data_IF_944587069726
#
_entry.id   IF_944587069726
#
_cell.length_a   1.000
_cell.length_b   1.000
_cell.length_c   1.000
_cell.angle_alpha   90.00
_cell.angle_beta   90.00
_cell.angle_gamma   90.00
#
_symmetry.space_group_name_H-M   'P 1'
#
loop_
_entity.id
_entity.type
_entity.pdbx_description
1 polymer ?
#
# COMPACT_ATOMS: atom_id res chain seq x y z
N UNK A 1 -3.69 12.85 5.99
CA UNK A 1 -2.66 13.28 6.29
C UNK A 1 -2.04 14.08 7.21
N UNK A 2 -0.82 14.50 7.72
CA UNK A 2 -0.55 14.79 8.99
C UNK A 2 0.62 14.40 9.42
N UNK A 3 1.37 14.91 10.80
CA UNK A 3 2.69 14.50 11.64
C UNK A 3 1.86 13.66 12.50
N UNK A 4 2.20 12.50 13.07
CA UNK A 4 1.82 11.71 14.18
C UNK A 4 2.81 11.13 14.99
N UNK A 5 2.30 11.37 15.96
CA UNK A 5 3.12 10.40 17.60
C UNK A 5 2.10 9.29 17.80
N UNK A 6 3.29 7.81 17.63
CA UNK A 6 2.65 6.41 17.16
C UNK A 6 2.79 6.05 18.80
N UNK A 7 2.06 5.42 19.51
CA UNK A 7 2.32 4.86 21.05
C UNK A 7 1.82 3.19 20.60
N UNK A 8 2.38 2.60 21.41
CA UNK A 8 2.10 0.91 22.05
C UNK A 8 0.73 0.97 22.95
N UNK A 9 -0.62 0.97 22.61
CA UNK A 9 -1.31 0.23 23.12
C UNK A 9 -1.33 -0.90 23.97
N UNK A 10 -1.40 -1.99 23.63
CA UNK A 10 -1.02 -3.30 23.27
C UNK A 10 -0.64 -4.23 22.15
N UNK A 11 0.17 -5.71 22.55
CA UNK A 11 0.24 -6.59 21.78
C UNK A 11 1.95 -6.55 21.58
N UNK A 12 1.94 -7.29 20.41
CA UNK A 12 3.86 -7.14 19.87
C UNK A 12 3.17 -7.24 17.97
N UNK A 13 4.37 -6.47 17.31
CA UNK A 13 4.21 -6.75 16.02
C UNK A 13 5.01 -5.58 15.79
N UNK A 14 5.06 -5.98 14.08
CA UNK A 14 5.58 -4.67 13.04
C UNK A 14 4.95 -3.73 12.68
N UNK A 15 5.22 -2.34 12.80
CA UNK A 15 4.72 -1.08 11.66
C UNK A 15 5.91 -0.59 10.90
N UNK A 16 5.00 -0.40 9.69
CA UNK A 16 5.59 -0.64 8.24
C UNK A 16 5.18 0.49 7.52
N UNK A 17 5.33 1.47 7.24
CA UNK A 17 5.26 2.63 6.29
C UNK A 17 6.03 2.97 5.20
N UNK A 18 5.52 2.43 3.91
CA UNK A 18 6.39 2.64 2.75
C UNK A 18 5.72 3.81 1.98
N UNK A 19 5.47 4.81 1.90
CA UNK A 19 5.38 6.73 0.77
C UNK A 19 6.43 6.79 0.09
N UNK A 20 6.86 6.37 -1.11
CA UNK A 20 8.37 6.42 -1.96
C UNK A 20 7.89 7.72 -2.96
N UNK A 21 6.66 8.07 -2.81
CA UNK A 21 6.47 9.25 -3.40
C UNK A 21 7.51 10.71 -2.55
N UNK A 22 7.22 10.73 -1.18
CA UNK A 22 8.22 11.52 -0.01
C UNK A 22 9.04 11.04 0.44
N UNK A 23 10.28 9.28 -0.28
CA UNK A 23 11.21 9.08 0.27
C UNK A 23 10.78 8.72 1.76
N UNK A 24 9.95 8.38 1.97
CA UNK A 24 9.63 7.67 3.69
C UNK A 24 9.55 5.98 4.07
N UNK A 25 10.02 6.04 4.70
CA UNK A 25 9.87 4.20 4.91
C UNK A 25 10.25 4.46 6.07
N UNK A 26 9.08 3.44 7.31
CA UNK A 26 9.71 3.26 8.40
C UNK A 26 9.46 1.51 8.90
N UNK A 27 9.89 1.21 9.48
CA UNK A 27 9.53 0.13 9.94
C UNK A 27 10.37 0.12 11.28
N UNK A 28 9.29 -0.60 12.48
CA UNK A 28 9.57 -0.26 14.07
C UNK A 28 8.35 -1.69 14.47
N UNK A 29 9.48 -2.46 15.20
CA UNK A 29 8.84 -3.45 15.98
C UNK A 29 8.56 -2.84 17.45
N UNK A 30 7.24 -2.93 17.87
CA UNK A 30 6.87 -2.65 18.75
C UNK A 30 6.62 -4.27 19.88
N UNK A 31 6.99 -3.58 21.17
CA UNK A 31 6.81 -4.62 22.22
C UNK A 31 6.44 -4.02 23.67
N UNK A 32 5.12 -5.12 24.64
CA UNK A 32 5.38 -4.32 25.51
C UNK A 32 6.66 -5.08 26.55
N UNK A 33 7.53 -5.99 26.29
CA UNK A 33 8.73 -6.66 27.18
C UNK A 33 9.66 -5.90 26.93
N UNK A 34 9.74 -4.87 27.94
CA UNK A 34 10.66 -3.82 28.30
C UNK A 34 12.16 -4.62 28.61
N UNK A 35 12.39 -5.66 27.98
CA UNK A 35 13.84 -6.52 27.99
C UNK A 35 14.27 -6.43 26.49
N UNK A 36 12.81 -6.65 25.29
CA UNK A 36 13.44 -6.57 24.28
C UNK A 36 14.24 -5.16 23.86
N UNK A 37 14.92 -5.07 23.50
CA UNK A 37 15.79 -3.95 23.40
C UNK A 37 15.62 -3.00 22.06
N UNK A 38 15.21 -4.44 21.00
CA UNK A 38 15.14 -3.39 19.70
C UNK A 38 13.49 -3.67 19.36
N UNK A 39 12.62 -3.83 20.15
CA UNK A 39 11.20 -2.66 20.62
C UNK A 39 11.43 -1.63 20.73
N UNK A 40 10.53 -0.65 20.08
CA UNK A 40 9.90 0.34 20.83
C UNK A 40 8.18 0.36 21.29
N UNK A 41 8.11 1.75 22.20
CA UNK A 41 6.59 1.12 22.96
C UNK A 41 5.91 2.65 22.25
N UNK A 42 7.05 3.77 21.29
CA UNK A 42 6.63 4.99 21.17
C UNK A 42 7.84 5.41 19.66
N UNK A 43 6.88 5.93 18.76
CA UNK A 43 7.71 6.61 17.44
C UNK A 43 7.00 7.91 17.58
N UNK A 44 8.22 9.34 17.08
CA UNK A 44 7.64 10.56 16.92
C UNK A 44 7.51 10.84 15.11
N UNK A 45 7.32 11.81 15.16
CA UNK A 45 7.47 12.54 13.59
C UNK A 45 7.20 11.36 12.46
N UNK A 46 6.23 10.20 12.54
CA UNK A 46 5.89 9.52 11.48
C UNK A 46 4.47 10.37 10.80
N UNK A 47 5.08 10.73 9.75
CA UNK A 47 4.10 10.96 8.39
C UNK A 47 3.30 10.62 8.03
N UNK A 48 2.52 10.75 7.67
CA UNK A 48 1.31 10.08 6.70
C UNK A 48 1.01 11.04 5.78
N UNK A 49 0.99 10.68 4.37
CA UNK A 49 0.35 11.86 3.41
C UNK A 49 -0.80 10.51 2.27
N UNK A 50 -1.06 11.54 1.81
CA UNK A 50 -2.10 10.55 1.14
C UNK A 50 -1.06 9.94 -0.58
N UNK A 51 -1.60 8.43 -0.41
CA UNK A 51 -0.70 7.56 -1.34
C UNK A 51 0.13 6.78 -0.72
N UNK A 52 0.69 6.88 0.54
CA UNK A 52 1.88 6.14 1.46
C UNK A 52 0.56 5.19 1.82
N UNK A 53 1.53 3.99 2.38
CA UNK A 53 0.79 2.40 2.41
C UNK A 53 1.39 2.07 4.28
N UNK A 54 0.43 2.33 5.19
CA UNK A 54 0.83 1.93 6.41
C UNK A 54 0.20 0.30 6.71
N UNK A 55 1.38 -0.46 6.89
CA UNK A 55 0.93 -2.17 7.40
C UNK A 55 1.22 -2.20 8.76
N UNK A 56 0.00 -2.79 9.61
CA UNK A 56 0.43 -2.68 10.79
C UNK A 56 -0.02 -4.31 11.09
N UNK A 57 0.61 -5.03 11.88
CA UNK A 57 0.92 -6.60 12.57
C UNK A 57 -0.24 -6.89 13.10
N UNK A 58 -1.19 -8.13 12.71
CA UNK A 58 -2.08 -8.60 13.30
C UNK A 58 -1.97 -8.97 14.66
N UNK A 59 -2.85 -8.19 15.67
CA UNK A 59 -2.56 -8.46 17.15
C UNK A 59 -1.79 -7.16 17.81
N UNK A 60 -1.13 -6.52 17.06
CA UNK A 60 -0.18 -5.14 17.29
C UNK A 60 -1.36 -4.15 17.61
N UNK A 61 -1.83 -3.35 18.58
CA UNK A 61 -2.46 -2.30 18.55
C UNK A 61 -1.58 -1.26 19.06
N UNK A 62 -1.73 -0.01 18.23
CA UNK A 62 -1.11 1.59 18.67
C UNK A 62 -2.21 2.63 18.38
N UNK A 63 -1.41 3.76 19.20
CA UNK A 63 -2.79 4.77 18.76
C UNK A 63 -1.81 6.03 18.09
N UNK A 64 -2.40 6.69 17.01
CA UNK A 64 -2.08 7.93 16.41
C UNK A 64 -2.32 8.66 17.32
N UNK A 65 -1.60 9.80 17.18
CA UNK A 65 -2.20 11.07 17.98
C UNK A 65 -1.29 12.39 17.16
N UNK A 66 -1.99 13.58 16.80
CA UNK A 66 -1.78 14.40 15.42
C UNK A 66 -2.32 15.50 15.85
N UNK A 67 -1.30 16.93 16.17
CA UNK A 67 -2.55 18.31 16.47
C UNK A 67 -2.52 18.65 15.26
N UNK A 68 -1.72 18.14 13.63
CA UNK A 68 -1.67 18.82 12.75
C UNK A 68 -2.40 17.70 11.45
N UNK A 69 -3.23 17.11 12.24
CA UNK A 69 -3.92 15.98 11.25
C UNK A 69 -5.19 16.61 10.64
N UNK A 70 -4.97 16.81 8.98
CA UNK A 70 -6.14 17.05 8.31
C UNK A 70 -7.37 15.86 8.32
N UNK A 71 -8.06 16.19 9.33
CA UNK A 71 -9.24 15.95 9.94
C UNK A 71 -10.81 16.20 9.03
N UNK A 72 -10.59 16.42 8.14
CA UNK A 72 -11.43 17.10 7.23
C UNK A 72 -12.05 15.40 6.29
N UNK A 73 -13.47 15.59 6.31
CA UNK A 73 -13.72 13.63 6.33
C UNK A 73 -13.61 14.03 4.61
N UNK A 74 -12.95 12.90 4.03
CA UNK A 74 -12.66 12.34 2.41
C UNK A 74 -13.97 12.11 2.31
N UNK A 75 -14.48 12.76 0.90
CA UNK A 75 -15.88 12.21 0.42
C UNK A 75 -15.18 11.00 -0.13
N UNK A 76 -16.04 9.94 0.32
CA UNK A 76 -15.63 8.55 0.08
C UNK A 76 -16.59 8.60 -1.21
N UNK A 77 -16.40 7.75 -2.55
CA UNK A 77 -17.53 7.51 -3.30
C UNK A 77 -17.69 6.20 -3.48
N UNK A 78 -18.63 5.27 -3.71
CA UNK A 78 -19.13 3.99 -4.02
C UNK A 78 -17.77 3.28 -5.21
N UNK A 79 -17.09 2.39 -5.40
CA UNK A 79 -16.14 1.60 -6.29
C UNK A 79 -17.29 1.23 -7.19
N UNK A 80 -16.83 1.83 -8.69
CA UNK A 80 -17.53 1.08 -9.69
C UNK A 80 -17.10 -0.07 -9.91
N UNK A 81 -16.26 -0.80 -9.54
CA UNK A 81 -15.67 -2.45 -9.87
C UNK A 81 -16.72 -3.13 -8.96
N UNK A 82 -16.56 -4.11 -9.23
CA UNK A 82 -17.62 -5.23 -8.59
C UNK A 82 -17.03 -6.73 -8.52
N UNK A 83 -16.24 -6.98 -9.44
CA UNK A 83 -15.67 -8.30 -9.75
C UNK A 83 -14.34 -8.47 -9.59
N UNK A 84 -14.72 -9.72 -8.39
CA UNK A 84 -12.71 -9.86 -8.08
C UNK A 84 -11.94 -10.59 -9.45
N UNK A 85 -10.61 -10.52 -9.10
CA UNK A 85 -9.90 -10.66 -10.12
C UNK A 85 -8.96 -11.42 -8.96
N UNK A 86 -8.36 -12.91 -9.88
CA UNK A 86 -7.63 -13.85 -9.17
C UNK A 86 -6.32 -13.93 -10.31
N UNK A 87 -5.13 -13.25 -9.74
CA UNK A 87 -3.93 -13.26 -10.59
C UNK A 87 -2.74 -14.94 -9.85
N UNK A 88 -2.28 -14.75 -11.18
CA UNK A 88 -1.50 -16.21 -10.64
C UNK A 88 -0.17 -16.29 -11.06
N UNK A 89 0.13 -17.01 -9.52
CA UNK A 89 2.12 -16.95 -9.47
C UNK A 89 2.72 -17.20 -10.64
N UNK A 90 3.75 -16.08 -11.19
CA UNK A 90 4.41 -16.75 -12.37
C UNK A 90 4.34 -15.43 -13.47
N UNK A 91 3.47 -14.95 -13.77
CA UNK A 91 2.69 -14.22 -14.30
C UNK A 91 2.62 -12.39 -14.30
N UNK A 92 2.47 -11.75 -15.45
CA UNK A 92 2.40 -10.82 -15.34
C UNK A 92 1.04 -10.15 -15.78
N UNK A 93 0.73 -8.83 -15.04
CA UNK A 93 -1.01 -8.65 -15.67
C UNK A 93 -0.72 -6.94 -15.90
N UNK A 94 -1.53 -6.23 -16.69
CA UNK A 94 -1.38 -5.20 -17.09
C UNK A 94 -2.80 -4.44 -16.52
N UNK A 95 -2.94 -3.52 -15.60
CA UNK A 95 -4.49 -2.86 -15.43
C UNK A 95 -5.00 -1.59 -16.62
N UNK A 96 -6.07 -1.98 -16.68
CA UNK A 96 -7.10 -1.62 -18.13
C UNK A 96 -6.54 -2.40 -19.03
N UNK A 97 -5.87 -3.36 -19.23
CA UNK A 97 -6.07 -4.37 -19.91
C UNK A 97 -6.61 -6.36 -19.97
N UNK A 98 -5.84 -6.42 -18.45
CA UNK A 98 -5.90 -7.93 -18.60
C UNK A 98 -7.01 -7.56 -17.56
N UNK A 99 -7.40 -7.17 -16.26
CA UNK A 99 -8.26 -6.48 -15.25
C UNK A 99 -8.12 -5.34 -15.43
N UNK A 100 -9.90 -4.59 -15.00
CA UNK A 100 -9.84 -3.25 -14.70
C UNK A 100 -8.98 -1.91 -14.24
N UNK A 101 -8.71 -1.12 -14.61
CA UNK A 101 -7.89 -0.64 -13.72
C UNK A 101 -9.02 0.06 -12.13
N UNK A 102 -8.31 0.37 -11.08
CA UNK A 102 -8.98 0.69 -9.97
C UNK A 102 -8.49 0.54 -8.44
N UNK A 103 -9.27 0.50 -7.69
CA UNK A 103 -8.80 0.46 -6.07
C UNK A 103 -9.34 -0.87 -5.75
N UNK A 104 -8.27 -1.53 -5.61
CA UNK A 104 -8.84 -3.38 -4.81
C UNK A 104 -7.80 -3.90 -3.33
N UNK A 105 -8.65 -4.21 -2.79
CA UNK A 105 -7.99 -5.19 -1.82
C UNK A 105 -7.26 -5.96 -2.40
N UNK A 106 -5.85 -6.16 -1.91
CA UNK A 106 -5.26 -7.63 -2.32
C UNK A 106 -4.92 -8.34 -1.29
N UNK A 107 -5.01 -9.38 -1.30
CA UNK A 107 -5.66 -10.86 -0.62
C UNK A 107 -4.60 -12.31 -0.89
N UNK A 108 -3.38 -12.58 -0.68
CA UNK A 108 -3.33 -13.87 -0.88
C UNK A 108 -4.66 -14.94 -0.82
N UNK A 109 -4.29 -15.99 -2.12
CA UNK A 109 -5.35 -17.43 -2.17
C UNK A 109 -5.16 -18.14 -0.97
N UNK A 110 -5.87 -18.71 -0.45
CA UNK A 110 -5.44 -19.39 0.59
C UNK A 110 -5.09 -20.55 0.50
N UNK A 111 -4.05 -21.28 0.86
CA UNK A 111 -3.51 -22.52 0.95
C UNK A 111 -1.80 -22.10 0.31
N UNK A 112 -1.42 -20.55 0.39
CA UNK A 112 0.18 -20.61 -0.18
C UNK A 112 0.73 -19.98 0.96
N UNK A 113 1.86 -20.63 1.03
CA UNK A 113 2.87 -20.53 2.21
C UNK A 113 3.23 -18.97 2.47
N UNK A 114 3.29 -18.37 1.28
CA UNK A 114 3.60 -17.02 0.93
C UNK A 114 3.25 -16.32 -0.58
N UNK A 115 3.40 -15.30 -0.47
CA UNK A 115 2.71 -14.56 -1.85
C UNK A 115 3.52 -13.43 -2.02
N UNK A 116 3.78 -12.55 -3.13
CA UNK A 116 4.13 -11.73 -3.38
C UNK A 116 4.23 -10.95 -4.39
N UNK A 117 3.49 -9.79 -4.56
CA UNK A 117 3.34 -9.17 -5.81
C UNK A 117 4.30 -7.78 -5.73
N UNK A 118 5.02 -7.46 -6.70
CA UNK A 118 5.84 -6.36 -7.58
C UNK A 118 4.63 -5.85 -8.38
N UNK A 119 4.71 -4.37 -8.31
CA UNK A 119 4.07 -3.49 -9.24
C UNK A 119 4.64 -2.09 -9.60
N UNK A 120 4.44 -1.76 -10.96
CA UNK A 120 5.24 -0.53 -11.35
C UNK A 120 4.01 0.56 -12.05
N UNK A 121 4.04 1.36 -11.26
CA UNK A 121 3.07 2.86 -11.70
C UNK A 121 4.21 3.39 -12.99
N UNK A 122 3.20 3.36 -13.83
CA UNK A 122 4.01 4.44 -14.93
C UNK A 122 3.49 5.59 -14.69
N UNK A 123 3.94 6.76 -14.82
CA UNK A 123 4.15 8.02 -14.47
C UNK A 123 4.10 9.14 -15.47
N UNK A 124 3.28 8.79 -16.68
CA UNK A 124 3.10 9.47 -17.91
C UNK A 124 4.51 10.11 -18.69
N UNK A 125 4.59 10.85 -18.76
CA UNK A 125 5.08 12.03 -19.32
C UNK A 125 6.83 11.95 -18.76
N UNK A 126 6.99 10.90 -17.57
CA UNK A 126 8.13 11.03 -16.96
C UNK A 126 8.89 10.17 -17.28
N UNK A 127 8.46 9.35 -18.08
CA UNK A 127 8.06 7.68 -18.89
C UNK A 127 8.90 8.32 -20.04
N UNK A 128 10.28 8.36 -19.89
CA UNK A 128 11.84 8.15 -21.01
C UNK A 128 11.97 6.95 -21.67
N UNK A 129 11.44 6.32 -22.19
CA UNK A 129 11.67 5.22 -23.42
C UNK A 129 13.24 5.13 -23.57
N UNK A 130 13.50 6.21 -24.37
CA UNK A 130 14.99 6.27 -24.69
C UNK A 130 15.79 6.01 -23.59
N UNK A 131 15.90 6.03 -22.31
CA UNK A 131 17.39 6.75 -21.93
C UNK A 131 17.30 5.72 -20.83
N UNK A 132 16.31 4.99 -20.55
CA UNK A 132 16.20 3.88 -19.27
C UNK A 132 16.41 4.63 -18.01
N UNK A 133 15.79 5.78 -18.23
CA UNK A 133 15.44 6.69 -16.66
C UNK A 133 14.21 6.68 -16.97
N UNK A 134 13.36 5.48 -16.29
CA UNK A 134 12.50 4.82 -15.99
C UNK A 134 11.80 5.67 -15.23
N UNK A 135 11.03 6.85 -15.05
CA UNK A 135 10.17 7.07 -14.08
C UNK A 135 8.90 6.52 -13.66
N UNK A 136 9.11 5.25 -13.46
CA UNK A 136 8.13 4.57 -12.71
C UNK A 136 8.10 4.27 -11.32
N UNK A 137 7.73 4.58 -10.29
CA UNK A 137 7.66 3.77 -9.11
C UNK A 137 7.04 2.37 -8.91
N UNK A 138 8.22 1.65 -8.26
CA UNK A 138 8.15 0.38 -7.79
C UNK A 138 7.87 -0.04 -6.65
N UNK A 139 6.62 -0.87 -6.63
CA UNK A 139 6.26 -1.41 -5.41
C UNK A 139 5.84 -2.56 -5.03
N UNK A 140 6.18 -3.21 -3.82
CA UNK A 140 6.18 -4.71 -3.16
C UNK A 140 5.20 -4.92 -2.05
N UNK A 141 4.69 -5.70 -2.78
CA UNK A 141 3.70 -6.14 -1.22
C UNK A 141 4.37 -7.57 -0.98
N UNK A 142 3.68 -7.91 0.34
CA UNK A 142 4.27 -9.61 0.72
C UNK A 142 3.48 -9.95 1.97
N UNK A 143 3.08 -11.15 1.30
CA UNK A 143 2.14 -11.84 2.23
C UNK A 143 2.81 -13.23 2.99
N UNK A 144 2.83 -13.07 4.24
CA UNK A 144 3.33 -14.29 5.07
C UNK A 144 2.10 -15.13 5.70
N UNK A 145 1.21 -14.28 5.88
CA UNK A 145 0.02 -15.44 6.34
C UNK A 145 -0.76 -16.53 5.90
N UNK A 146 -0.29 -18.04 6.02
CA UNK A 146 -0.87 -18.97 5.16
C UNK A 146 -2.32 -18.97 5.65
N UNK A 147 -3.14 -18.16 6.16
CA UNK A 147 -4.34 -18.36 6.38
C UNK A 147 -5.49 -17.27 5.80
N UNK A 148 -4.95 -16.41 4.79
CA UNK A 148 -5.58 -15.76 3.83
C UNK A 148 -5.98 -14.80 4.83
N UNK A 149 -5.39 -14.58 6.23
CA UNK A 149 -5.99 -13.03 6.99
C UNK A 149 -5.28 -11.94 6.65
N UNK A 150 -4.33 -12.22 5.83
CA UNK A 150 -3.47 -10.35 5.77
C UNK A 150 -3.89 -9.85 4.17
N UNK A 151 -4.01 -9.10 4.12
CA UNK A 151 -4.27 -7.67 3.44
C UNK A 151 -4.37 -6.38 3.28
N UNK A 152 -3.88 -6.24 1.87
CA UNK A 152 -3.31 -4.97 1.58
C UNK A 152 -4.85 -3.98 1.00
N UNK A 153 -4.77 -2.85 2.08
CA UNK A 153 -6.57 -2.49 1.73
C UNK A 153 -6.33 -1.03 0.45
N UNK A 154 -6.93 -0.43 -0.34
CA UNK A 154 -7.13 0.19 -1.13
C UNK A 154 -5.59 0.80 -2.07
N UNK A 155 -5.45 -0.43 -2.44
CA UNK A 155 -4.39 -0.98 -3.41
C UNK A 155 -4.61 -0.38 -4.74
N UNK A 156 -4.34 1.07 -5.52
CA UNK A 156 -4.09 1.83 -6.83
C UNK A 156 -4.12 0.87 -7.84
N UNK A 157 -4.42 0.56 -8.69
CA UNK A 157 -4.03 0.42 -9.85
C UNK A 157 -4.15 1.25 -10.80
N UNK A 158 -3.97 2.46 -11.60
CA UNK A 158 -3.83 2.77 -12.72
C UNK A 158 -4.04 2.16 -13.68
N UNK A 159 -4.58 2.86 -15.07
CA UNK A 159 -4.24 2.13 -16.08
C UNK A 159 -3.09 2.22 -16.45
N UNK A 160 -2.73 1.09 -16.92
CA UNK A 160 -0.75 0.80 -17.83
C UNK A 160 -0.32 0.14 -16.39
N UNK A 161 -0.69 0.17 -15.32
CA UNK A 161 0.62 -0.56 -14.08
C UNK A 161 0.09 -1.84 -14.52
N UNK A 162 1.68 -2.46 -14.44
CA UNK A 162 2.35 -3.30 -14.51
C UNK A 162 2.16 -4.13 -13.05
N UNK A 163 2.18 -5.19 -13.10
CA UNK A 163 1.92 -6.53 -11.84
C UNK A 163 2.51 -7.37 -12.19
N UNK A 164 3.79 -8.19 -11.40
CA UNK A 164 4.47 -9.17 -11.57
C UNK A 164 4.23 -9.69 -10.44
N UNK A 165 3.66 -11.10 -10.69
CA UNK A 165 3.38 -11.99 -9.30
C UNK A 165 4.38 -13.48 -9.33
N UNK A 166 5.18 -12.98 -8.38
CA UNK A 166 6.07 -13.64 -8.60
C UNK A 166 5.44 -15.34 -7.74
N UNK A 167 5.32 -15.18 -6.38
CA UNK A 167 4.79 -15.74 -5.30
C UNK A 167 3.77 -15.68 -4.93
N UNK A 168 2.62 -17.09 -5.35
CA UNK A 168 1.62 -17.65 -4.83
C UNK A 168 0.25 -16.81 -5.59
N UNK A 169 -0.72 -17.14 -5.36
CA UNK A 169 -2.20 -16.85 -6.19
C UNK A 169 -2.24 -15.84 -5.24
N UNK A 170 -3.17 -14.47 -5.91
CA UNK A 170 -3.35 -13.26 -5.14
C UNK A 170 -4.80 -13.01 -5.80
N UNK A 171 -5.34 -12.10 -5.13
CA UNK A 171 -6.78 -12.12 -5.31
C UNK A 171 -7.31 -10.27 -5.02
N UNK A 172 -7.64 -9.61 -5.90
CA UNK A 172 -8.09 -8.37 -6.25
C UNK A 172 -9.54 -8.58 -5.43
N UNK A 173 -10.16 -7.96 -4.50
CA UNK A 173 -11.45 -8.03 -4.36
C UNK A 173 -11.77 -6.00 -4.48
N UNK A 174 -12.57 -5.63 -5.33
CA UNK A 174 -12.53 -4.58 -5.24
C UNK A 174 -12.80 -3.67 -4.14
N UNK A 175 -11.94 -2.36 -3.94
CA UNK A 175 -12.33 -1.48 -2.34
C UNK A 175 -13.37 -1.28 -2.27
N UNK A 176 -14.25 -1.29 -1.06
CA UNK A 176 -15.94 -1.13 -0.64
C UNK A 176 -15.96 0.30 -1.28
N UNK A 177 -15.18 1.31 -1.26
CA UNK A 177 -15.08 2.81 -1.21
C UNK A 177 -13.57 3.16 -1.57
N UNK A 178 -13.77 4.85 -2.62
CA UNK A 178 -12.57 4.71 -3.01
C UNK A 178 -12.62 6.51 -3.05
N UNK A 179 -11.48 7.20 -2.57
CA UNK A 179 -11.33 8.68 -2.54
C UNK A 179 -11.53 9.24 -3.90
N UNK A 180 -11.03 8.77 -4.93
CA UNK A 180 -11.63 9.55 -6.12
C UNK A 180 -11.24 8.50 -6.97
N UNK A 181 -12.29 8.62 -8.21
CA UNK A 181 -12.23 7.68 -9.10
C UNK A 181 -11.34 8.05 -10.32
N UNK A 182 -11.04 9.72 -10.37
CA UNK A 182 -10.16 10.30 -11.39
C UNK A 182 -8.69 10.22 -11.12
N UNK A 183 -7.73 8.86 -11.82
CA UNK A 183 -6.56 8.62 -12.16
C UNK A 183 -6.07 9.21 -12.74
N UNK A 184 -6.25 10.34 -13.30
CA UNK A 184 -5.52 11.60 -14.12
C UNK A 184 -4.98 12.43 -12.42
N UNK A 185 -5.73 12.72 -11.58
CA UNK A 185 -5.28 13.75 -10.57
C UNK A 185 -4.38 12.76 -9.82
N UNK A 186 -4.39 11.24 -9.45
CA UNK A 186 -3.34 10.64 -9.27
C UNK A 186 -2.33 10.98 -9.46
N UNK A 187 -1.68 10.72 -10.51
CA UNK A 187 -0.93 11.11 -11.40
C UNK A 187 -0.38 12.35 -11.23
N UNK A 188 -0.89 13.78 -11.44
CA UNK A 188 -0.52 14.79 -11.22
C UNK A 188 -0.16 14.92 -9.85
N UNK A 189 -0.54 13.96 -8.73
CA UNK A 189 0.07 14.49 -7.46
C UNK A 189 1.64 13.92 -7.53
N UNK A 190 1.73 12.55 -8.18
CA UNK A 190 3.28 12.45 -8.82
C UNK A 190 3.97 13.22 -8.95
N UNK A 191 3.80 14.03 -10.06
CA UNK A 191 4.52 15.44 -11.32
C UNK A 191 4.99 16.43 -10.23
N UNK A 192 3.75 16.53 -9.25
CA UNK A 192 4.27 17.43 -8.64
C UNK A 192 5.43 17.42 -7.54
N UNK A 193 5.71 16.26 -6.89
CA UNK A 193 6.95 15.83 -5.96
C UNK A 193 8.17 15.58 -6.28
N UNK A 194 8.40 14.94 -7.69
CA UNK A 194 9.55 15.02 -8.50
C UNK A 194 10.14 16.07 -9.52
N UNK A 195 10.18 17.35 -8.59
CA UNK A 195 10.73 18.12 -8.83
C UNK A 195 11.35 19.26 -7.49
#
# INVERSE_FOLDING_TARGET
EGTYEVELVSGEGSMQQDDPENSIYYYSYFSEDESDTDAGDYLDDVRLYTGGHLKIDTGLVVQFHSENAQTEQMQLEENPLTEQVTLKAGNTYTAGTDFPAGWYDVTEASGVDWAELHYKIYLGDFYDKENENLNYENYGLWFYDTDGSESYKNAVFPEGTELEVDDGDLILTPSGSVKNQNYDSFYDMYRYRSQ
#
